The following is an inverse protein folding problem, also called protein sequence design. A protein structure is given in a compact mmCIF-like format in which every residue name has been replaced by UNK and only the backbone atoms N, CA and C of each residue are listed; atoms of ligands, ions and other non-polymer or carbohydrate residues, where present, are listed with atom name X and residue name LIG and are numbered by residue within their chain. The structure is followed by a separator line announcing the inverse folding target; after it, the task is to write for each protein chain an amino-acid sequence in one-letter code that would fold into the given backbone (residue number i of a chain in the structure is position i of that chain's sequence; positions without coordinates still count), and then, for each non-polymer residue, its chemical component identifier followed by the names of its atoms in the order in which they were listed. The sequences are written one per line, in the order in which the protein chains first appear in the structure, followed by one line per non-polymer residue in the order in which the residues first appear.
data_IF_372374320101
#
_entry.id   IF_372374320101
#
_cell.length_a   1.000
_cell.length_b   1.000
_cell.length_c   1.000
_cell.angle_alpha   90.00
_cell.angle_beta   90.00
_cell.angle_gamma   90.00
#
_symmetry.space_group_name_H-M   'P 1'
#
loop_
_entity.id
_entity.type
_entity.pdbx_description
1 polymer ?
#
# COMPACT_ATOMS: atom_id res chain seq x y z
N UNK A 1 26.07 11.57 -16.84
CA UNK A 1 25.50 11.64 -18.57
C UNK A 1 24.97 10.50 -19.02
N UNK A 2 23.97 10.44 -19.31
CA UNK A 2 23.46 9.65 -19.83
C UNK A 2 23.13 9.97 -21.22
N UNK A 3 23.10 8.96 -22.13
CA UNK A 3 23.35 9.51 -23.72
C UNK A 3 21.76 8.47 -24.59
N UNK A 4 21.19 9.20 -24.90
CA UNK A 4 19.38 8.61 -25.16
C UNK A 4 19.55 8.94 -27.24
N UNK A 5 19.95 7.80 -27.63
CA UNK A 5 19.42 8.03 -29.39
C UNK A 5 20.82 9.20 -29.82
N UNK A 6 20.60 9.72 -31.07
CA UNK A 6 21.82 10.28 -31.54
C UNK A 6 22.01 12.05 -31.52
N UNK A 7 20.75 12.64 -30.76
CA UNK A 7 20.43 14.04 -30.78
C UNK A 7 20.47 14.03 -29.28
N UNK A 8 20.38 13.47 -28.15
CA UNK A 8 19.84 14.10 -26.71
C UNK A 8 20.74 13.79 -25.77
N UNK A 9 21.69 14.75 -24.89
CA UNK A 9 21.93 14.71 -23.74
C UNK A 9 21.70 14.83 -22.47
N UNK A 10 21.44 14.27 -21.77
CA UNK A 10 21.06 14.62 -20.43
C UNK A 10 22.02 14.39 -18.82
N UNK A 11 21.89 15.62 -18.61
CA UNK A 11 23.08 15.82 -17.25
C UNK A 11 22.38 16.38 -15.98
N UNK A 12 22.80 15.44 -15.07
CA UNK A 12 21.81 15.71 -13.59
C UNK A 12 23.33 15.93 -13.13
N UNK A 13 23.05 16.65 -11.40
CA UNK A 13 24.45 16.93 -10.50
C UNK A 13 23.37 15.54 -9.68
N UNK A 14 24.34 14.92 -9.28
CA UNK A 14 24.36 14.07 -7.87
C UNK A 14 23.92 14.46 -6.71
N UNK A 15 23.50 14.65 -6.02
CA UNK A 15 23.23 14.53 -4.23
C UNK A 15 24.33 14.27 -4.06
N UNK A 16 24.76 15.20 -3.12
CA UNK A 16 26.72 14.98 -2.32
C UNK A 16 25.68 14.64 -0.77
N UNK A 17 25.97 13.22 -0.46
CA UNK A 17 25.65 12.10 0.71
C UNK A 17 26.10 10.93 0.75
N UNK A 18 25.96 10.76 1.92
CA UNK A 18 25.86 9.37 1.76
C UNK A 18 24.15 8.60 2.16
N UNK A 19 23.78 7.94 1.44
CA UNK A 19 22.51 6.80 1.57
C UNK A 19 22.28 6.63 2.49
N UNK A 20 21.09 6.57 3.53
CA UNK A 20 20.90 6.25 4.77
C UNK A 20 21.00 4.22 4.58
N UNK A 21 21.44 3.53 5.64
CA UNK A 21 20.96 2.46 5.74
C UNK A 21 19.91 1.67 5.94
N UNK A 22 18.82 1.68 5.03
CA UNK A 22 17.64 1.22 3.99
C UNK A 22 17.58 0.12 4.71
N UNK A 23 18.44 -0.94 4.85
CA UNK A 23 18.55 -2.38 4.97
C UNK A 23 17.87 -2.32 6.63
N UNK A 24 18.16 -1.62 7.78
CA UNK A 24 17.54 -1.56 8.44
C UNK A 24 16.40 -1.61 9.06
N UNK A 25 15.69 -0.85 7.76
CA UNK A 25 14.25 -0.45 7.99
C UNK A 25 12.86 -1.51 7.27
N UNK A 26 14.10 -2.17 6.82
CA UNK A 26 12.65 -3.79 6.27
C UNK A 26 12.50 -4.95 6.99
N UNK A 27 11.44 -5.37 7.27
CA UNK A 27 11.39 -5.96 8.10
C UNK A 27 12.31 -7.55 7.95
N UNK A 28 12.99 -8.21 8.69
CA UNK A 28 13.35 -9.73 8.51
C UNK A 28 12.53 -10.73 8.66
N UNK A 29 11.42 -10.38 9.43
CA UNK A 29 10.32 -11.87 9.74
C UNK A 29 9.12 -10.91 9.41
N UNK A 30 8.17 -12.12 8.93
CA UNK A 30 6.92 -11.59 8.36
C UNK A 30 6.25 -12.73 9.16
N UNK A 31 5.14 -12.39 10.34
CA UNK A 31 4.65 -13.44 11.35
C UNK A 31 3.22 -13.95 10.75
N UNK A 32 2.45 -13.00 9.96
CA UNK A 32 1.12 -12.68 9.19
C UNK A 32 1.21 -12.76 7.80
N UNK A 33 1.51 -13.87 7.38
CA UNK A 33 0.67 -13.85 5.65
C UNK A 33 -0.66 -13.89 5.16
N UNK A 34 -0.83 -14.01 4.59
CA UNK A 34 -2.47 -13.57 3.75
C UNK A 34 -2.41 -13.06 2.33
N UNK A 35 -2.40 -14.13 1.48
CA UNK A 35 -2.44 -14.16 0.14
C UNK A 35 -4.04 -13.82 -0.27
N UNK A 36 -3.87 -12.29 -1.32
CA UNK A 36 -5.01 -11.80 -1.53
C UNK A 36 -5.35 -11.61 -3.17
N UNK A 37 -6.19 -11.89 -3.58
CA UNK A 37 -6.06 -11.40 -4.84
C UNK A 37 -5.74 -9.80 -5.20
N UNK A 38 -4.54 -9.23 -6.25
CA UNK A 38 -3.90 -8.17 -5.98
C UNK A 38 -5.18 -7.18 -6.41
N UNK A 39 -6.05 -7.38 -7.38
CA UNK A 39 -7.20 -6.78 -7.89
C UNK A 39 -8.44 -6.28 -7.37
N UNK A 40 -8.80 -7.29 -6.46
CA UNK A 40 -9.42 -7.28 -5.31
C UNK A 40 -9.07 -6.19 -4.44
N UNK A 41 -7.75 -6.66 -3.92
CA UNK A 41 -7.62 -5.31 -2.87
C UNK A 41 -7.41 -4.17 -3.21
N UNK A 42 -6.76 -3.78 -4.68
CA UNK A 42 -6.55 -2.35 -4.98
C UNK A 42 -8.32 -1.89 -5.17
N UNK A 43 -8.95 -2.54 -5.64
CA UNK A 43 -10.48 -1.70 -6.10
C UNK A 43 -10.82 -1.38 -4.54
N UNK A 44 -10.70 -2.50 -3.50
CA UNK A 44 -11.30 -2.00 -2.21
C UNK A 44 -10.79 -0.99 -1.58
N UNK A 45 -9.37 -0.97 -1.90
CA UNK A 45 -8.28 0.55 -1.32
C UNK A 45 -8.75 1.76 -1.73
N UNK A 46 -9.16 1.68 -3.39
CA UNK A 46 -9.59 2.71 -3.98
C UNK A 46 -11.12 2.88 -3.69
N UNK A 47 -11.76 2.39 -3.41
CA UNK A 47 -13.62 2.80 -2.68
C UNK A 47 -12.84 3.17 -1.93
N UNK A 48 -12.25 2.88 -0.40
CA UNK A 48 -12.05 3.56 0.46
C UNK A 48 -11.41 4.87 0.46
N UNK A 49 -10.60 5.13 -0.28
CA UNK A 49 -9.79 6.01 -0.59
C UNK A 49 -10.82 7.77 -1.10
N UNK A 50 -11.92 7.36 -1.29
CA UNK A 50 -13.25 7.73 -1.83
C UNK A 50 -13.34 8.76 -0.72
N UNK A 51 -13.73 8.61 0.58
CA UNK A 51 -13.56 9.05 1.99
C UNK A 51 -12.45 9.22 2.44
N UNK A 52 -11.41 9.41 1.88
CA UNK A 52 -10.35 9.92 2.29
C UNK A 52 -9.75 11.13 2.40
N UNK A 53 -9.21 12.13 2.80
CA UNK A 53 -8.71 13.76 2.10
C UNK A 53 -6.92 13.92 2.45
N UNK A 54 -6.82 14.45 1.91
CA UNK A 54 -5.19 15.31 1.48
C UNK A 54 -4.82 15.29 2.98
N UNK A 55 -5.30 15.89 3.97
CA UNK A 55 -4.88 15.75 5.36
C UNK A 55 -4.99 14.42 6.33
N UNK A 56 -6.15 13.42 5.58
CA UNK A 56 -6.61 11.83 5.99
C UNK A 56 -6.71 11.41 5.04
N UNK A 57 -5.17 10.78 4.74
CA UNK A 57 -4.95 9.37 3.76
C UNK A 57 -5.39 8.21 4.61
N UNK A 58 -5.91 7.98 5.73
CA UNK A 58 -5.80 6.61 6.78
C UNK A 58 -6.78 6.01 6.16
N UNK A 59 -6.07 4.35 6.07
CA UNK A 59 -7.17 3.24 6.29
C UNK A 59 -6.97 2.18 7.34
N UNK A 60 -7.96 2.14 8.00
CA UNK A 60 -7.95 0.78 8.96
C UNK A 60 -8.24 -0.14 8.19
N UNK A 61 -7.27 -1.64 8.10
CA UNK A 61 -7.34 -2.90 7.98
C UNK A 61 -7.29 -3.58 9.27
N UNK A 62 -8.41 -4.28 9.06
CA UNK A 62 -8.74 -5.41 10.46
C UNK A 62 -9.09 -7.16 9.31
N UNK A 63 -7.62 -7.05 9.88
CA UNK A 63 -7.66 -9.04 9.42
C UNK A 63 -8.30 -9.35 10.46
N UNK A 64 -8.89 -10.95 10.30
CA UNK A 64 -9.43 -11.61 11.23
C UNK A 64 -9.52 -12.84 10.43
N UNK A 65 -9.89 -14.25 11.06
CA UNK A 65 -9.86 -15.64 10.49
C UNK A 65 -10.96 -15.25 9.24
N UNK A 66 -10.03 -15.63 8.12
CA UNK A 66 -11.71 -15.70 6.88
C UNK A 66 -11.84 -14.49 6.67
N UNK A 67 -11.17 -13.30 7.04
CA UNK A 67 -11.73 -12.19 6.52
C UNK A 67 -11.01 -10.86 6.61
N UNK A 68 -10.63 -10.19 5.65
CA UNK A 68 -9.92 -8.53 5.83
C UNK A 68 -10.95 -7.66 5.75
N UNK A 69 -11.57 -6.67 6.81
CA UNK A 69 -12.13 -5.58 6.49
C UNK A 69 -11.31 -4.27 6.41
N UNK A 70 -11.26 -3.49 5.19
CA UNK A 70 -11.01 -1.96 5.15
C UNK A 70 -11.99 -1.04 5.26
N UNK A 71 -11.56 -0.18 6.14
CA UNK A 71 -12.31 1.07 6.36
C UNK A 71 -12.08 2.39 6.13
N UNK A 72 -12.25 3.34 5.91
CA UNK A 72 -11.85 4.62 6.30
C UNK A 72 -13.21 5.63 6.89
N UNK A 73 -12.77 6.42 7.73
CA UNK A 73 -13.84 7.77 7.82
C UNK A 73 -13.21 9.26 7.40
N UNK A 74 -13.99 10.00 6.80
CA UNK A 74 -13.70 11.39 6.64
C UNK A 74 -14.16 12.23 7.94
N UNK A 75 -13.77 13.41 7.84
CA UNK A 75 -14.18 14.73 8.99
C UNK A 75 -15.67 14.98 9.14
N UNK A 76 -16.52 14.42 8.55
CA UNK A 76 -18.03 14.62 8.67
C UNK A 76 -18.69 13.20 8.49
N UNK A 77 -17.78 12.36 9.18
CA UNK A 77 -17.88 10.95 9.83
C UNK A 77 -18.80 9.88 9.26
N UNK A 78 -18.28 10.13 7.57
CA UNK A 78 -18.97 9.08 6.53
C UNK A 78 -18.26 7.92 6.83
N UNK A 79 -18.33 6.61 6.54
CA UNK A 79 -17.70 5.99 6.81
C UNK A 79 -17.74 5.04 5.44
N UNK A 80 -16.78 4.57 5.09
CA UNK A 80 -16.54 3.45 3.61
C UNK A 80 -16.34 2.06 4.35
N UNK A 81 -16.51 1.20 4.06
CA UNK A 81 -16.04 -0.28 4.50
C UNK A 81 -16.33 -1.16 3.81
N UNK A 82 -15.50 -2.32 3.11
CA UNK A 82 -15.18 -3.08 1.95
C UNK A 82 -14.98 -4.53 3.15
N UNK A 83 -15.34 -5.93 2.84
CA UNK A 83 -15.22 -7.39 3.42
C UNK A 83 -14.37 -7.80 2.46
N UNK A 84 -13.24 -8.18 2.21
CA UNK A 84 -13.15 -9.17 1.48
C UNK A 84 -13.03 -10.85 2.13
N UNK A 85 -13.20 -11.84 1.40
CA UNK A 85 -12.60 -13.09 2.06
C UNK A 85 -11.18 -13.63 1.63
N UNK A 86 -10.47 -13.99 2.73
CA UNK A 86 -9.52 -14.33 2.53
C UNK A 86 -8.86 -15.33 3.34
N UNK A 87 -7.95 -16.21 3.07
CA UNK A 87 -7.35 -17.45 3.21
C UNK A 87 -6.18 -17.37 4.60
N UNK A 88 -7.08 -16.98 5.69
CA UNK A 88 -6.33 -16.25 6.74
C UNK A 88 -6.53 -17.45 8.15
N UNK A 89 -5.45 -17.74 8.90
CA UNK A 89 -6.21 -18.32 10.45
C UNK A 89 -5.26 -18.29 11.20
N UNK A 90 -4.43 -17.56 11.49
CA UNK A 90 -4.19 -16.64 12.03
C UNK A 90 -4.63 -15.84 13.52
N UNK A 91 -4.20 -15.02 14.28
CA UNK A 91 -4.54 -14.06 15.39
C UNK A 91 -5.12 -12.70 14.44
N UNK A 92 -6.14 -12.18 14.97
CA UNK A 92 -6.43 -11.20 14.43
C UNK A 92 -5.49 -9.82 14.36
N UNK A 93 -5.80 -8.92 13.40
CA UNK A 93 -4.84 -7.63 13.09
C UNK A 93 -5.72 -6.42 13.27
N UNK A 94 -5.52 -5.31 13.35
CA UNK A 94 -5.80 -3.72 13.56
C UNK A 94 -4.67 -3.16 13.01
N UNK A 95 -4.45 -2.48 12.32
CA UNK A 95 -3.67 -1.83 11.72
C UNK A 95 -4.12 -1.07 10.65
N UNK A 96 -3.67 0.76 10.95
CA UNK A 96 -3.63 1.88 10.09
C UNK A 96 -2.70 1.70 9.01
N UNK A 97 -2.62 2.25 7.86
CA UNK A 97 -1.93 2.27 6.78
C UNK A 97 -2.06 4.19 6.24
N UNK A 98 -1.46 4.76 5.10
CA UNK A 98 -1.65 5.84 4.32
C UNK A 98 -2.30 4.88 3.14
N UNK A 99 -3.64 5.50 2.71
CA UNK A 99 -3.97 5.03 1.63
C UNK A 99 -3.01 4.79 0.11
N UNK A 100 -2.98 5.84 -0.01
CA UNK A 100 -1.61 6.17 -1.03
C UNK A 100 -0.40 5.03 -1.33
N UNK A 101 -0.12 4.89 -0.12
CA UNK A 101 0.80 3.75 -0.70
C UNK A 101 0.39 2.46 -0.87
N UNK A 102 -0.31 1.89 -0.13
CA UNK A 102 -0.97 0.69 -0.04
C UNK A 102 -1.30 0.74 -2.05
N UNK A 103 -1.86 1.84 -2.79
CA UNK A 103 -2.17 1.86 -4.00
C UNK A 103 -1.22 2.08 -4.75
N UNK A 104 -0.36 2.50 -4.59
CA UNK A 104 1.25 2.49 -5.17
C UNK A 104 1.65 1.62 -5.48
N UNK A 105 2.00 0.80 -4.02
CA UNK A 105 2.84 -0.28 -4.62
C UNK A 105 1.95 -1.26 -5.15
N UNK A 106 0.65 -1.65 -4.70
CA UNK A 106 -0.40 -2.18 -5.76
C UNK A 106 -0.17 -2.16 -7.48
N UNK A 107 -0.55 -1.15 -7.73
CA UNK A 107 -0.41 -0.07 -8.87
C UNK A 107 0.72 -0.92 -9.93
N UNK A 108 1.92 -0.39 -9.25
CA UNK A 108 2.90 -1.23 -9.85
C UNK A 108 3.61 -2.77 -9.46
N UNK A 109 2.53 -4.01 -8.93
CA UNK A 109 2.90 -4.79 -8.99
C UNK A 109 2.24 -5.90 -10.50
N UNK A 110 2.95 -6.98 -10.67
CA UNK A 110 2.52 -7.65 -11.97
C UNK A 110 1.69 -8.76 -11.59
N UNK A 111 2.65 -9.71 -10.43
CA UNK A 111 1.20 -10.36 -10.00
C UNK A 111 -0.11 -10.27 -9.61
N UNK A 112 -0.82 -11.77 -10.01
CA UNK A 112 -2.66 -11.52 -9.65
C UNK A 112 -2.43 -11.88 -8.46
N UNK A 113 -1.84 -12.50 -7.63
CA UNK A 113 -1.50 -12.18 -6.04
C UNK A 113 -0.89 -11.89 -5.01
N UNK A 114 -0.97 -11.12 -3.92
CA UNK A 114 -0.27 -10.45 -3.47
C UNK A 114 -0.06 -11.19 -2.16
#
# INVERSE_FOLDING_TARGET
MYQFLSTSLLWDELIEGKFPDYQRVIPAQHQKIVPISRELFLGALQRAAILTTDKFKGVRLTLSTGSLKISSTNAEQEEASDDIEVAYEGESVDIGFNVQYLIDVLSNLKSDVV
#
